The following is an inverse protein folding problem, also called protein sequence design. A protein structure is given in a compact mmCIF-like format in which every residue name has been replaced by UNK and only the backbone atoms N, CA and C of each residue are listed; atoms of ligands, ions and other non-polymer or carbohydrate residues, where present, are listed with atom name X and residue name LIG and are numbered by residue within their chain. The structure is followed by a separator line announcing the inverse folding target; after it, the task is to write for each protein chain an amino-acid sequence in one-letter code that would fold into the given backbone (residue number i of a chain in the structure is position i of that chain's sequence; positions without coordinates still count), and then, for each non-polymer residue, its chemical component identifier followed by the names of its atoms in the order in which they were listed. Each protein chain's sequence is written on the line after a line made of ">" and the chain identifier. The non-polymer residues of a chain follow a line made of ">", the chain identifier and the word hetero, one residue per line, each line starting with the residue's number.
data_IF_767154067464
#
_entry.id   IF_767154067464
#
_cell.length_a   1.000
_cell.length_b   1.000
_cell.length_c   1.000
_cell.angle_alpha   90.00
_cell.angle_beta   90.00
_cell.angle_gamma   90.00
#
_symmetry.space_group_name_H-M   'P 1'
#
loop_
_entity.id
_entity.type
_entity.pdbx_description
1 polymer ?
#
# COMPACT_ATOMS: atom_id res chain seq x y z
N UNK A 1 12.12 3.03 -17.42
CA UNK A 1 11.13 4.34 -17.17
C UNK A 1 11.04 4.20 -15.39
N UNK A 2 11.94 4.81 -14.59
CA UNK A 2 11.43 5.15 -13.47
C UNK A 2 10.88 6.44 -13.16
N UNK A 3 9.60 6.18 -12.92
CA UNK A 3 8.57 7.55 -12.47
C UNK A 3 8.85 7.74 -11.05
N UNK A 4 9.79 9.08 -10.67
CA UNK A 4 10.00 9.21 -9.66
C UNK A 4 8.98 9.94 -8.61
N UNK A 5 8.55 8.99 -7.89
CA UNK A 5 7.22 9.44 -6.86
C UNK A 5 8.44 10.32 -5.58
N UNK A 6 7.38 11.61 -5.80
CA UNK A 6 8.05 12.82 -4.77
C UNK A 6 7.66 12.55 -3.05
N UNK A 7 6.22 12.07 -3.60
CA UNK A 7 5.31 12.13 -2.19
C UNK A 7 4.99 11.18 -1.85
N UNK A 8 4.22 9.85 -1.47
CA UNK A 8 3.53 8.43 -1.15
C UNK A 8 2.98 8.97 0.28
N UNK A 9 2.04 8.64 0.27
CA UNK A 9 0.77 8.69 1.61
C UNK A 9 -0.19 7.76 1.48
N UNK A 10 -0.03 6.63 2.49
CA UNK A 10 -1.09 5.48 2.56
C UNK A 10 -1.73 5.75 4.22
N UNK A 11 -3.18 5.96 4.29
CA UNK A 11 -3.88 5.76 5.60
C UNK A 11 -4.72 4.91 5.65
N UNK A 12 -4.92 4.35 6.49
CA UNK A 12 -5.97 3.36 7.08
C UNK A 12 -7.11 3.66 7.82
N UNK A 13 -8.39 2.69 7.79
CA UNK A 13 -9.66 3.86 7.46
C UNK A 13 -10.16 4.22 8.78
N UNK A 14 -9.53 4.98 9.79
CA UNK A 14 -9.90 5.44 10.81
C UNK A 14 -9.77 7.14 11.47
N UNK A 15 -10.04 7.82 10.72
CA UNK A 15 -9.79 9.00 11.02
C UNK A 15 -11.36 10.07 10.36
N UNK A 16 -11.77 9.94 10.96
CA UNK A 16 -12.94 11.55 9.88
C UNK A 16 -11.94 12.92 10.04
N UNK A 17 -12.69 13.07 8.32
CA UNK A 17 -12.23 14.14 7.70
C UNK A 17 -11.90 15.71 8.06
N UNK A 18 -11.70 15.70 9.21
CA UNK A 18 -11.90 17.67 9.76
C UNK A 18 -10.57 18.09 9.41
N UNK A 19 -9.64 17.34 10.13
CA UNK A 19 -8.81 18.03 10.69
C UNK A 19 -7.32 18.28 9.83
N UNK A 20 -7.03 17.47 8.53
CA UNK A 20 -5.61 17.35 7.76
C UNK A 20 -5.38 17.91 6.32
N UNK A 21 -5.89 19.29 6.74
CA UNK A 21 -5.77 20.27 5.15
C UNK A 21 -4.35 20.32 3.97
N UNK A 22 -3.40 18.84 4.88
CA UNK A 22 -2.40 18.90 4.32
C UNK A 22 -1.67 17.19 3.93
N UNK A 23 -2.40 16.63 4.46
CA UNK A 23 -1.92 14.87 4.17
C UNK A 23 -3.18 14.12 4.33
N UNK A 24 -3.43 14.01 2.71
CA UNK A 24 -4.63 12.99 2.13
C UNK A 24 -4.69 11.64 2.56
N UNK A 25 -5.57 10.99 2.86
CA UNK A 25 -5.81 9.29 3.19
C UNK A 25 -5.91 8.97 2.00
N UNK A 26 -4.99 8.58 0.63
CA UNK A 26 -5.08 8.02 -0.44
C UNK A 26 -3.81 7.42 -0.99
N UNK A 27 -3.48 6.15 -1.40
CA UNK A 27 -1.91 6.24 -2.19
C UNK A 27 -1.77 7.41 -3.08
N UNK A 28 -1.50 8.73 -2.65
CA UNK A 28 -0.91 9.78 -2.97
C UNK A 28 0.25 10.08 -4.01
N UNK A 29 0.50 9.48 -5.08
CA UNK A 29 1.81 9.79 -5.81
C UNK A 29 1.70 10.83 -6.28
N UNK A 30 2.09 12.16 -5.43
CA UNK A 30 2.78 13.01 -5.79
C UNK A 30 3.79 12.95 -7.01
N UNK A 31 3.80 13.19 -8.66
CA UNK A 31 4.79 13.62 -9.13
C UNK A 31 4.59 15.12 -9.00
N UNK A 32 6.11 15.35 -9.31
CA UNK A 32 6.59 16.93 -9.14
C UNK A 32 5.10 17.99 -9.56
N UNK A 33 4.48 17.41 -11.31
CA UNK A 33 3.53 18.13 -11.70
C UNK A 33 2.08 17.59 -11.78
N UNK A 34 2.01 15.92 -11.45
CA UNK A 34 0.91 15.03 -11.44
C UNK A 34 0.23 14.43 -9.95
N UNK A 35 -0.96 13.99 -9.72
CA UNK A 35 -1.60 13.33 -8.79
C UNK A 35 -2.38 12.54 -9.25
N UNK A 36 -1.84 11.24 -8.76
CA UNK A 36 -2.16 9.80 -8.70
C UNK A 36 -2.90 9.33 -7.12
N UNK A 37 -4.66 9.42 -7.70
CA UNK A 37 -5.46 8.99 -6.48
C UNK A 37 -5.85 7.14 -6.40
N UNK A 38 -5.63 6.76 -5.34
CA UNK A 38 -6.80 5.32 -5.33
C UNK A 38 -7.39 5.64 -4.46
N UNK A 39 -8.85 5.57 -4.84
CA UNK A 39 -10.01 5.38 -3.88
C UNK A 39 -10.50 3.86 -3.77
N UNK A 40 -11.14 3.57 -2.84
CA UNK A 40 -12.23 2.61 -2.57
C UNK A 40 -13.82 2.65 -2.63
N UNK A 41 -14.39 1.50 -2.77
CA UNK A 41 -15.71 1.18 -2.55
C UNK A 41 -16.00 2.14 -0.97
N UNK A 42 -17.43 2.72 -0.79
CA UNK A 42 -17.94 2.82 0.78
C UNK A 42 -17.07 4.33 0.85
N UNK A 43 -17.72 5.40 1.80
CA UNK A 43 -17.83 6.33 2.22
C UNK A 43 -18.01 7.68 0.80
N UNK A 44 -17.87 8.61 1.29
CA UNK A 44 -17.56 9.84 0.21
C UNK A 44 -17.05 10.97 0.09
N UNK A 45 -15.77 10.65 0.54
CA UNK A 45 -14.61 11.29 0.79
C UNK A 45 -14.00 11.68 -0.94
N UNK A 46 -14.02 10.95 -1.68
CA UNK A 46 -13.73 11.27 -3.11
C UNK A 46 -14.48 12.56 -3.91
N UNK A 47 -15.53 12.65 -3.48
CA UNK A 47 -16.62 14.06 -3.35
C UNK A 47 -16.12 14.92 -3.02
N UNK A 48 -15.21 15.32 -2.03
CA UNK A 48 -14.61 16.54 -1.46
C UNK A 48 -13.78 16.65 -2.34
N UNK A 49 -12.91 15.62 -3.11
CA UNK A 49 -11.92 16.41 -3.90
C UNK A 49 -12.12 16.43 -5.46
N UNK A 50 -13.51 15.91 -5.83
CA UNK A 50 -14.77 16.08 -6.92
C UNK A 50 -14.59 18.12 -6.85
N UNK A 51 -15.05 18.37 -5.56
CA UNK A 51 -15.34 19.76 -5.37
C UNK A 51 -13.89 20.61 -5.23
N UNK A 52 -12.93 19.69 -4.28
CA UNK A 52 -12.02 20.54 -4.89
C UNK A 52 -10.87 21.05 -5.94
N UNK A 53 -11.14 20.26 -6.95
CA UNK A 53 -11.17 20.24 -8.74
C UNK A 53 -12.01 21.22 -8.95
N UNK A 54 -13.34 21.10 -8.94
CA UNK A 54 -14.39 22.31 -9.46
C UNK A 54 -14.24 23.37 -9.31
N UNK A 55 -13.70 23.62 -7.83
CA UNK A 55 -13.85 24.85 -7.17
C UNK A 55 -12.13 25.45 -7.59
N UNK A 56 -11.30 24.76 -8.60
CA UNK A 56 -9.97 25.18 -8.70
C UNK A 56 -9.24 25.25 -7.21
N UNK A 57 -9.01 25.08 -6.41
CA UNK A 57 -8.09 24.30 -5.16
C UNK A 57 -7.25 23.31 -6.04
N UNK A 58 -7.40 22.62 -6.68
CA UNK A 58 -6.62 21.57 -7.57
C UNK A 58 -6.66 21.86 -8.55
N UNK A 59 -5.47 22.46 -9.06
CA UNK A 59 -5.22 23.25 -10.63
C UNK A 59 -4.19 22.09 -11.29
N UNK A 60 -3.48 20.97 -10.69
CA UNK A 60 -2.24 20.07 -11.13
C UNK A 60 -3.50 18.54 -11.73
N UNK A 61 -2.99 18.09 -12.82
CA UNK A 61 -3.60 16.91 -13.54
C UNK A 61 -4.10 15.79 -11.95
N UNK A 62 -4.88 15.25 -12.18
CA UNK A 62 -5.50 13.93 -11.24
C UNK A 62 -5.54 12.86 -11.89
N UNK A 63 -4.95 11.81 -11.92
CA UNK A 63 -5.22 10.50 -12.42
C UNK A 63 -5.89 9.87 -11.22
N UNK A 64 -7.05 9.22 -11.32
CA UNK A 64 -7.89 8.63 -10.13
C UNK A 64 -8.82 7.37 -10.75
N UNK A 65 -8.75 6.62 -9.45
CA UNK A 65 -9.49 5.21 -9.92
C UNK A 65 -10.12 4.73 -8.22
N UNK A 66 -11.33 4.19 -8.13
CA UNK A 66 -11.52 3.85 -7.17
C UNK A 66 -11.72 2.16 -7.25
N UNK A 67 -11.11 1.71 -6.55
CA UNK A 67 -11.33 0.50 -6.45
C UNK A 67 -12.85 -0.32 -5.62
N UNK A 68 -12.94 -1.56 -6.06
CA UNK A 68 -14.14 -2.05 -5.67
C UNK A 68 -15.49 -2.38 -6.43
N UNK A 69 -15.10 -2.14 -7.72
CA UNK A 69 -16.02 -2.40 -9.17
C UNK A 69 -17.07 -3.95 -9.05
N UNK A 70 -15.98 -4.80 -8.47
CA UNK A 70 -16.71 -6.13 -8.23
C UNK A 70 -17.94 -5.73 -7.12
N UNK A 71 -17.92 -5.16 -6.52
CA UNK A 71 -19.27 -5.00 -5.61
C UNK A 71 -20.60 -5.23 -6.06
N UNK A 72 -20.31 -4.08 -7.19
CA UNK A 72 -22.18 -4.80 -7.64
C UNK A 72 -22.44 -5.75 -8.75
N UNK A 73 -21.40 -6.53 -8.85
CA UNK A 73 -21.70 -7.66 -9.31
C UNK A 73 -22.64 -8.85 -8.29
N UNK A 74 -22.79 -8.50 -7.21
CA UNK A 74 -23.00 -9.38 -5.70
C UNK A 74 -24.49 -8.80 -5.19
N UNK A 75 -25.02 -9.77 -5.39
CA UNK A 75 -26.55 -9.63 -5.04
C UNK A 75 -26.83 -9.29 -3.34
N UNK A 76 -25.56 -9.40 -2.76
CA UNK A 76 -25.68 -9.05 -1.30
C UNK A 76 -24.31 -8.12 -0.90
N UNK A 77 -24.90 -7.74 0.38
CA UNK A 77 -24.03 -6.11 0.89
C UNK A 77 -22.59 -7.17 1.22
N UNK A 78 -21.58 -7.07 0.82
CA UNK A 78 -20.16 -7.81 0.75
C UNK A 78 -19.00 -6.52 1.61
N UNK A 79 -18.94 -6.90 2.84
CA UNK A 79 -18.08 -6.10 3.49
C UNK A 79 -17.04 -6.99 3.15
N UNK A 80 -16.01 -6.14 2.24
CA UNK A 80 -14.59 -6.35 1.60
C UNK A 80 -13.75 -6.36 3.11
N UNK A 81 -12.09 -6.80 3.12
CA UNK A 81 -11.57 -7.05 4.36
C UNK A 81 -11.26 -5.65 4.79
N UNK A 82 -11.49 -4.47 4.34
CA UNK A 82 -11.02 -3.13 4.63
C UNK A 82 -12.46 -2.68 5.84
N UNK A 83 -12.57 -2.14 6.71
CA UNK A 83 -13.45 -1.94 8.19
C UNK A 83 -14.47 -1.23 7.47
N UNK A 84 -14.84 -0.68 6.05
CA UNK A 84 -16.09 -0.04 5.00
C UNK A 84 -16.16 0.11 3.87
N UNK A 85 -14.97 -0.33 3.26
CA UNK A 85 -15.14 -0.90 1.91
C UNK A 85 -16.41 -1.48 1.75
N UNK A 86 -17.85 -1.16 2.73
CA UNK A 86 -18.87 -1.49 2.26
C UNK A 86 -19.83 0.06 1.70
N UNK A 87 -20.19 -0.50 0.52
CA UNK A 87 -21.28 0.99 -0.34
C UNK A 87 -22.74 0.28 0.73
N UNK A 88 -22.64 1.78 1.19
CA UNK A 88 -24.67 1.21 1.75
C UNK A 88 -25.35 2.11 0.52
N UNK A 89 -24.96 2.77 -0.40
CA UNK A 89 -25.98 3.56 -1.30
C UNK A 89 -25.37 3.61 -2.51
N UNK A 90 -26.06 4.16 -4.08
CA UNK A 90 -25.37 3.88 -5.27
C UNK A 90 -24.32 4.92 -4.97
N UNK A 91 -24.69 6.11 -4.43
CA UNK A 91 -23.13 7.17 -4.40
C UNK A 91 -21.90 6.31 -3.96
N UNK A 92 -22.04 5.50 -2.73
CA UNK A 92 -20.36 5.18 -2.30
C UNK A 92 -20.10 3.76 -3.36
N UNK A 93 -20.70 3.53 -4.07
CA UNK A 93 -20.38 2.33 -5.32
C UNK A 93 -18.59 2.97 -5.76
N UNK A 94 -17.65 2.58 -6.56
CA UNK A 94 -16.66 2.27 -7.21
C UNK A 94 -16.85 2.69 -8.47
N UNK A 95 -18.13 2.24 -8.85
CA UNK A 95 -18.85 2.80 -10.52
C UNK A 95 -19.05 4.20 -10.28
N UNK A 96 -19.89 4.42 -9.34
CA UNK A 96 -20.68 5.82 -9.22
C UNK A 96 -19.34 6.82 -9.14
N UNK A 97 -18.60 6.55 -8.37
CA UNK A 97 -17.29 7.33 -7.81
C UNK A 97 -16.23 7.72 -9.00
N UNK A 98 -16.11 6.44 -9.93
CA UNK A 98 -15.30 6.48 -11.08
C UNK A 98 -16.13 7.64 -12.17
N UNK A 99 -17.75 7.40 -12.00
CA UNK A 99 -18.16 7.74 -13.20
C UNK A 99 -18.02 9.58 -13.11
N UNK A 100 -18.21 9.77 -11.36
CA UNK A 100 -18.11 11.15 -10.92
C UNK A 100 -17.05 12.25 -11.09
N UNK A 101 -15.93 11.22 -10.78
CA UNK A 101 -14.46 11.59 -10.81
C UNK A 101 -14.18 12.42 -12.43
N UNK A 102 -14.59 10.92 -13.61
CA UNK A 102 -14.57 11.26 -15.27
C UNK A 102 -15.20 12.56 -15.44
N UNK A 103 -16.25 12.75 -14.99
CA UNK A 103 -17.17 14.05 -15.26
C UNK A 103 -16.62 14.82 -14.56
N UNK A 104 -16.06 15.12 -13.38
CA UNK A 104 -15.02 16.42 -12.73
C UNK A 104 -13.82 16.68 -13.62
N UNK A 105 -13.44 15.68 -14.71
CA UNK A 105 -12.29 16.03 -15.42
C UNK A 105 -10.78 15.38 -14.95
N UNK A 106 -10.99 14.83 -14.03
CA UNK A 106 -9.82 13.29 -13.49
C UNK A 106 -9.72 12.60 -14.77
N UNK A 107 -8.40 12.04 -14.91
CA UNK A 107 -7.97 11.00 -16.07
C UNK A 107 -8.42 9.51 -14.87
N UNK A 108 -9.57 8.76 -15.42
CA UNK A 108 -10.36 7.89 -14.44
C UNK A 108 -9.88 6.61 -15.89
N UNK A 109 -9.37 5.65 -15.82
CA UNK A 109 -9.11 4.24 -16.83
C UNK A 109 -10.25 3.57 -16.92
N UNK A 110 -10.53 3.47 -17.85
CA UNK A 110 -11.44 1.96 -17.54
C UNK A 110 -12.02 0.73 -16.73
N UNK A 111 -10.37 0.29 -16.52
CA UNK A 111 -10.10 -0.54 -15.39
C UNK A 111 -8.69 -0.73 -14.76
N UNK A 112 -8.56 -1.11 -13.76
CA UNK A 112 -7.32 -1.47 -12.69
C UNK A 112 -6.44 -1.26 -13.79
N UNK A 113 -6.34 -2.17 -14.45
CA UNK A 113 -5.51 -2.63 -15.20
C UNK A 113 -4.42 -1.91 -16.59
N UNK A 114 -5.43 -0.75 -16.73
CA UNK A 114 -4.85 0.46 -17.58
C UNK A 114 -4.54 1.51 -17.13
N UNK A 115 -4.70 1.63 -15.99
CA UNK A 115 -4.08 3.10 -14.93
C UNK A 115 -2.71 2.79 -14.93
N UNK A 116 -1.67 2.18 -15.06
CA UNK A 116 -0.02 2.22 -15.96
C UNK A 116 0.26 2.89 -16.78
N UNK A 117 -0.43 2.62 -18.01
CA UNK A 117 -0.82 3.01 -18.92
C UNK A 117 -1.17 4.19 -19.18
N UNK A 118 -2.50 4.58 -18.67
CA UNK A 118 -2.99 6.39 -18.13
C UNK A 118 -1.77 7.27 -17.43
N UNK A 119 -1.32 6.49 -16.66
CA UNK A 119 -0.37 7.38 -16.29
C UNK A 119 0.97 7.72 -16.79
N UNK A 120 1.36 7.19 -17.63
CA UNK A 120 2.27 6.85 -18.33
C UNK A 120 2.24 8.20 -19.39
N UNK A 121 1.03 8.12 -19.89
CA UNK A 121 0.42 8.77 -20.72
C UNK A 121 0.57 10.31 -20.44
N UNK A 122 -0.13 10.50 -19.14
CA UNK A 122 -0.53 11.95 -18.54
C UNK A 122 1.21 12.65 -18.33
N UNK A 123 2.04 11.81 -17.51
CA UNK A 123 3.29 11.92 -17.66
C UNK A 123 4.31 12.16 -18.76
N UNK A 124 3.95 11.42 -19.58
CA UNK A 124 4.59 11.90 -20.99
C UNK A 124 4.15 12.82 -21.81
N UNK A 125 3.19 13.12 -21.42
CA UNK A 125 2.40 14.23 -22.04
C UNK A 125 2.60 16.01 -21.41
N UNK A 126 2.93 15.93 -19.95
CA UNK A 126 3.93 16.91 -19.15
C UNK A 126 5.19 16.94 -19.46
N UNK A 127 6.09 15.52 -19.84
CA UNK A 127 6.94 15.81 -19.93
C UNK A 127 7.28 16.85 -21.44
N UNK A 128 6.32 16.51 -22.56
CA UNK A 128 6.05 16.68 -24.19
C UNK A 128 6.21 18.49 -23.59
N UNK A 129 5.36 18.87 -22.66
CA UNK A 129 4.67 20.44 -22.56
C UNK A 129 6.16 21.06 -21.66
N UNK A 130 7.16 20.47 -21.16
CA UNK A 130 8.36 21.04 -20.47
C UNK A 130 7.58 21.53 -18.83
N UNK A 131 6.59 20.88 -18.29
CA UNK A 131 6.50 21.03 -17.66
C UNK A 131 7.29 19.73 -16.11
N UNK A 132 7.64 19.07 -17.08
CA UNK A 132 8.15 17.79 -16.22
C UNK A 132 9.73 17.62 -16.99
N UNK A 133 11.11 17.90 -15.81
CA UNK A 133 11.97 18.07 -16.48
C UNK A 133 12.78 16.84 -16.32
N UNK A 134 13.29 15.91 -16.64
CA UNK A 134 13.45 14.79 -16.15
C UNK A 134 14.97 14.62 -15.69
N UNK A 135 15.38 14.29 -14.68
CA UNK A 135 16.46 14.28 -14.43
C UNK A 135 17.85 12.82 -14.21
N UNK A 136 18.68 12.80 -14.62
CA UNK A 136 19.45 11.45 -14.39
C UNK A 136 19.45 10.86 -13.34
N UNK A 137 19.17 9.41 -12.91
CA UNK A 137 18.93 9.07 -12.16
C UNK A 137 20.60 8.96 -11.28
N UNK A 138 20.75 9.18 -10.14
CA UNK A 138 21.76 9.67 -9.32
C UNK A 138 22.33 7.93 -8.51
N UNK A 139 23.76 8.14 -8.26
CA UNK A 139 23.87 6.73 -8.16
C UNK A 139 23.62 6.06 -6.24
N UNK A 140 22.68 5.09 -6.23
CA UNK A 140 22.10 4.65 -5.15
C UNK A 140 23.40 4.45 -3.71
N UNK A 141 22.80 5.26 -3.09
CA UNK A 141 24.42 5.27 -1.65
C UNK A 141 24.08 3.70 -1.51
N UNK A 142 25.45 2.58 -1.02
CA UNK A 142 25.87 1.45 -1.08
C UNK A 142 25.29 1.44 0.34
N UNK A 143 23.83 0.79 0.98
CA UNK A 143 23.69 0.48 2.39
C UNK A 143 24.40 -1.24 2.42
N UNK A 144 25.15 -1.12 3.66
CA UNK A 144 25.53 -2.26 3.98
C UNK A 144 24.50 -3.64 4.36
N UNK A 145 24.66 -4.74 3.90
CA UNK A 145 23.81 -5.87 4.27
C UNK A 145 23.66 -6.18 5.76
N UNK A 146 22.00 -6.27 6.11
CA UNK A 146 21.94 -6.38 7.67
C UNK A 146 22.43 -8.23 7.93
N UNK A 147 23.11 -8.42 9.27
CA UNK A 147 24.17 -9.33 9.75
C UNK A 147 23.24 -10.47 9.78
N UNK A 148 21.60 -10.46 10.24
CA UNK A 148 20.98 -11.50 10.50
C UNK A 148 20.44 -11.79 8.50
N UNK A 149 20.05 -11.27 7.93
CA UNK A 149 20.39 -11.33 6.52
C UNK A 149 21.04 -11.86 5.74
N UNK A 150 22.00 -11.56 5.90
CA UNK A 150 23.42 -11.95 5.24
C UNK A 150 23.81 -13.17 5.89
N UNK A 151 23.59 -14.10 6.91
CA UNK A 151 23.52 -15.18 7.57
C UNK A 151 22.53 -16.12 7.39
N UNK A 152 21.11 -15.90 6.98
CA UNK A 152 20.51 -16.39 6.29
C UNK A 152 20.17 -17.04 5.12
N UNK A 153 20.85 -15.79 3.92
CA UNK A 153 21.90 -16.48 2.94
C UNK A 153 22.92 -16.94 2.90
N UNK A 154 23.29 -17.28 4.31
CA UNK A 154 25.14 -18.49 4.26
C UNK A 154 25.88 -17.55 3.45
N UNK A 155 25.75 -15.77 3.20
CA UNK A 155 26.37 -15.33 2.71
C UNK A 155 27.82 -15.35 3.96
N UNK A 156 27.50 -14.89 5.31
CA UNK A 156 28.55 -14.88 6.22
C UNK A 156 28.29 -16.10 7.20
N UNK A 157 29.25 -16.21 7.76
CA UNK A 157 29.49 -17.62 8.51
C UNK A 157 30.24 -16.77 10.09
N UNK A 158 29.15 -16.75 11.01
CA UNK A 158 29.36 -16.65 12.32
C UNK A 158 29.90 -17.37 13.20
N UNK A 159 30.75 -17.95 13.82
CA UNK A 159 31.23 -19.28 14.61
C UNK A 159 30.39 -18.75 16.10
N UNK A 160 30.15 -20.12 16.74
CA UNK A 160 29.26 -19.76 18.20
C UNK A 160 30.51 -19.40 18.76
N UNK A 161 29.88 -18.45 19.70
CA UNK A 161 31.20 -18.34 20.88
C UNK A 161 31.03 -19.11 21.85
N UNK A 162 29.45 -19.74 22.08
CA UNK A 162 29.20 -20.81 23.59
C UNK A 162 28.57 -21.75 22.86
N UNK A 163 28.65 -22.99 23.55
CA UNK A 163 28.10 -24.45 23.04
C UNK A 163 27.50 -25.12 24.78
N UNK A 164 26.20 -25.21 24.20
CA UNK A 164 25.30 -25.95 25.32
C UNK A 164 24.83 -27.37 25.02
N UNK A 165 25.31 -28.42 25.85
CA UNK A 165 25.06 -29.70 25.60
C UNK A 165 24.12 -30.17 26.48
N UNK A 166 22.83 -29.17 26.95
CA UNK A 166 22.29 -29.98 28.25
C UNK A 166 20.88 -29.51 28.04
N UNK A 167 20.84 -28.39 27.67
CA UNK A 167 19.18 -27.89 27.32
C UNK A 167 19.66 -27.22 25.78
N UNK A 168 17.75 -27.45 24.89
CA UNK A 168 17.48 -26.54 24.22
C UNK A 168 16.60 -26.08 23.86
N UNK A 169 16.43 -25.04 23.76
CA UNK A 169 14.81 -24.18 23.90
C UNK A 169 14.40 -23.37 22.17
N UNK A 170 15.63 -23.65 21.56
CA UNK A 170 15.15 -23.15 20.09
C UNK A 170 13.66 -24.13 19.42
N UNK A 171 13.13 -25.21 19.88
CA UNK A 171 12.88 -26.03 18.96
C UNK A 171 10.77 -25.23 19.79
N UNK A 172 10.33 -26.28 18.92
CA UNK A 172 8.48 -26.05 19.28
C UNK A 172 8.32 -26.82 20.79
N UNK A 173 9.24 -27.23 21.00
CA UNK A 173 8.91 -27.74 22.76
C UNK A 173 10.43 -27.85 23.19
N UNK A 174 10.91 -27.48 24.56
CA UNK A 174 11.78 -27.48 25.53
C UNK A 174 12.80 -28.88 25.56
N UNK A 175 13.65 -29.13 25.17
CA UNK A 175 14.29 -30.44 25.46
C UNK A 175 15.83 -30.42 26.24
N UNK A 176 15.57 -31.04 27.25
CA UNK A 176 17.30 -31.72 28.32
C UNK A 176 17.58 -32.71 27.71
N UNK A 177 18.77 -32.52 27.53
CA UNK A 177 19.79 -33.78 26.72
C UNK A 177 18.94 -34.04 25.40
N UNK A 178 18.50 -35.71 25.17
CA UNK A 178 17.67 -36.06 23.87
C UNK A 178 16.49 -36.03 23.93
N UNK A 179 15.94 -36.01 25.42
CA UNK A 179 14.48 -35.95 25.50
C UNK A 179 13.95 -34.52 26.01
N UNK A 180 12.46 -34.20 25.03
CA UNK A 180 11.61 -33.50 25.15
C UNK A 180 10.72 -33.04 26.67
N UNK A 181 10.72 -32.34 26.69
CA UNK A 181 10.04 -32.15 28.37
C UNK A 181 8.55 -32.62 28.17
N UNK A 182 8.11 -33.30 27.19
CA UNK A 182 7.15 -33.61 27.98
C UNK A 182 7.42 -35.50 28.03
N UNK A 183 8.67 -36.11 27.44
CA UNK A 183 9.22 -37.21 27.32
C UNK A 183 9.40 -37.73 28.56
N UNK A 184 10.43 -36.72 29.40
CA UNK A 184 10.14 -36.40 30.51
C UNK A 184 9.37 -36.56 32.10
N UNK A 185 7.99 -36.24 31.64
CA UNK A 185 7.45 -36.17 32.48
C UNK A 185 6.77 -37.37 32.06
N UNK A 186 6.61 -38.19 31.44
CA UNK A 186 5.45 -39.69 30.59
C UNK A 186 6.66 -40.36 31.51
N UNK A 187 7.96 -40.16 31.51
CA UNK A 187 8.65 -41.37 31.53
C UNK A 187 9.26 -41.03 33.38
N UNK A 188 8.16 -40.59 34.41
CA UNK A 188 8.67 -39.52 35.87
C UNK A 188 10.10 -39.63 35.94
N UNK A 189 10.76 -39.01 35.11
CA UNK A 189 12.15 -38.51 35.69
C UNK A 189 12.53 -37.48 36.64
N UNK A 190 11.60 -36.70 36.71
CA UNK A 190 11.68 -36.19 38.36
C UNK A 190 11.30 -37.04 39.78
N UNK A 191 12.18 -36.81 40.40
CA UNK A 191 11.66 -37.14 42.36
C UNK A 191 10.59 -36.98 42.57
#
# INVERSE_FOLDING_TARGET
>A
MVLLISRFVCCCWFCCFYDCLFIFYYIFLELSNCKVLLGEVGGCDEYDLIDAVKSGRITKPVVAWCVGTCASCFTTEVQFGHAGALARGDMETAMAKNKAMKEAGFYVPESFDKLPALVNQVYTALVENGDIVETPEGETPQVPMDYTWAKKLGMVRKPANFISSISDDRGEELKYGSLTISEVFEQDLGS
#
